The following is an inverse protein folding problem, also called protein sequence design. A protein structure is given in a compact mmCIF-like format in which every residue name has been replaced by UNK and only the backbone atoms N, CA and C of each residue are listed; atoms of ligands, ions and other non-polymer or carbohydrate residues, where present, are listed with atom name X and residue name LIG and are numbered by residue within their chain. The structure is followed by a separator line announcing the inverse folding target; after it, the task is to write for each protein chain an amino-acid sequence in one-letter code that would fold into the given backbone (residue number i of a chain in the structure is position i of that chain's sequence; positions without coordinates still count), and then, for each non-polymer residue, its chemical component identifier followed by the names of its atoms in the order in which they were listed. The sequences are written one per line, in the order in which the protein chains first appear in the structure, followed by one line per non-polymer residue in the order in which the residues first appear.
data_IF_928817683397
#
_entry.id   IF_928817683397
#
_cell.length_a   1.000
_cell.length_b   1.000
_cell.length_c   1.000
_cell.angle_alpha   90.00
_cell.angle_beta   90.00
_cell.angle_gamma   90.00
#
_symmetry.space_group_name_H-M   'P 1'
#
loop_
_entity.id
_entity.type
_entity.pdbx_description
1 polymer ?
#
# COMPACT_ATOMS: atom_id res chain seq x y z
N UNK A 1 7.44 6.69 -1.09
CA UNK A 1 6.18 5.55 -1.96
C UNK A 1 5.34 5.77 -1.46
N UNK A 2 5.25 4.73 -0.05
CA UNK A 2 3.64 3.99 0.95
C UNK A 2 2.88 5.98 1.51
N UNK A 3 3.24 7.20 1.64
CA UNK A 3 2.07 8.21 1.77
C UNK A 3 1.57 8.32 0.48
N UNK A 4 2.43 8.09 -0.84
CA UNK A 4 1.65 8.59 -1.62
C UNK A 4 0.85 7.88 -1.98
N UNK A 5 0.68 6.21 -2.05
CA UNK A 5 0.48 5.40 -2.08
C UNK A 5 -1.45 5.44 -1.38
N UNK A 6 -0.79 5.78 -0.09
CA UNK A 6 -2.09 5.95 1.00
C UNK A 6 -2.65 6.96 0.19
N UNK A 7 -2.11 8.35 -0.09
CA UNK A 7 -3.13 9.51 -0.22
C UNK A 7 -3.96 8.86 -1.50
N UNK A 8 -3.80 7.83 -2.38
CA UNK A 8 -4.43 7.75 -3.76
C UNK A 8 -5.84 6.57 -3.15
N UNK A 9 -5.67 5.59 -2.23
CA UNK A 9 -6.80 5.64 -1.31
C UNK A 9 -7.44 6.62 -0.53
N UNK A 10 -6.84 7.24 0.36
CA UNK A 10 -7.51 7.90 0.95
C UNK A 10 -8.67 9.25 0.33
N UNK A 11 -7.79 9.57 -0.75
CA UNK A 11 -8.37 10.39 -1.88
C UNK A 11 -9.77 9.62 -2.22
N UNK A 12 -9.82 9.08 -2.54
CA UNK A 12 -11.58 8.00 -2.82
C UNK A 12 -11.93 7.87 -1.79
N UNK A 13 -12.08 8.12 -0.42
CA UNK A 13 -12.78 7.28 0.69
C UNK A 13 -12.41 6.21 1.37
N UNK A 14 -11.18 5.86 1.21
CA UNK A 14 -10.61 4.12 0.78
C UNK A 14 -9.90 3.84 2.43
N UNK A 15 -10.51 3.85 3.56
CA UNK A 15 -9.59 3.49 4.53
C UNK A 15 -8.18 2.62 4.60
N UNK A 16 -6.88 3.45 5.09
CA UNK A 16 -5.70 2.73 4.64
C UNK A 16 -4.97 2.86 6.28
N UNK A 17 -3.72 2.10 6.39
CA UNK A 17 -3.03 1.73 7.14
C UNK A 17 -1.77 1.64 7.27
N UNK A 18 -0.94 2.82 7.26
CA UNK A 18 0.28 2.74 7.31
C UNK A 18 0.87 2.43 7.76
N UNK A 19 2.17 1.46 7.70
CA UNK A 19 2.96 0.77 8.52
C UNK A 19 4.38 0.70 8.14
N UNK A 20 4.99 1.25 9.15
CA UNK A 20 6.50 1.54 9.34
C UNK A 20 6.99 0.71 11.05
N UNK A 21 7.89 1.13 10.99
CA UNK A 21 8.99 0.32 12.17
C UNK A 21 9.25 2.00 13.14
N UNK A 22 9.26 2.63 12.33
CA UNK A 22 9.08 4.27 13.40
C UNK A 22 7.88 5.15 13.17
N UNK A 23 7.69 5.20 15.06
CA UNK A 23 6.37 6.30 15.13
C UNK A 23 6.71 7.54 14.66
N UNK A 24 8.12 8.07 14.59
CA UNK A 24 8.50 9.69 13.92
C UNK A 24 8.64 9.63 12.39
N UNK A 25 9.06 8.35 11.95
CA UNK A 25 8.75 8.14 10.07
C UNK A 25 7.60 8.57 9.96
N UNK A 26 6.46 7.69 10.81
CA UNK A 26 4.63 7.48 10.34
C UNK A 26 4.40 9.32 10.45
N UNK A 27 4.73 9.90 12.00
CA UNK A 27 4.54 11.17 12.25
C UNK A 27 4.99 12.20 11.19
N UNK A 28 5.74 11.90 10.88
CA UNK A 28 6.60 12.73 9.91
C UNK A 28 5.78 12.96 8.19
N UNK A 29 5.58 11.26 8.26
CA UNK A 29 4.58 11.25 6.82
C UNK A 29 3.55 11.48 6.79
N UNK A 30 2.67 11.79 7.90
CA UNK A 30 1.40 12.53 8.64
C UNK A 30 1.23 13.56 7.89
N UNK A 31 2.19 14.20 8.71
CA UNK A 31 2.43 15.75 8.57
C UNK A 31 3.20 16.15 7.17
N UNK A 32 3.37 15.63 6.17
CA UNK A 32 3.76 15.92 4.67
C UNK A 32 2.47 15.51 4.20
N UNK A 33 1.51 14.33 4.22
CA UNK A 33 0.50 14.14 3.75
C UNK A 33 -0.78 15.07 4.06
N UNK A 34 -0.83 16.07 5.27
CA UNK A 34 -1.42 16.85 5.37
C UNK A 34 -1.19 18.14 4.81
N UNK A 35 0.30 18.35 4.61
CA UNK A 35 0.29 19.50 4.34
C UNK A 35 0.55 19.74 2.88
N UNK A 36 0.44 18.53 2.44
CA UNK A 36 -0.18 18.95 0.76
C UNK A 36 -1.61 18.71 0.59
N UNK A 37 -2.76 18.18 1.60
CA UNK A 37 -3.80 18.70 1.77
C UNK A 37 -4.01 20.14 1.94
N UNK A 38 -3.42 20.41 2.60
CA UNK A 38 -3.75 22.27 3.00
C UNK A 38 -3.08 22.67 1.62
N UNK A 39 -2.18 22.42 1.47
CA UNK A 39 -1.89 23.17 0.02
C UNK A 39 -2.76 23.13 -1.17
N UNK A 40 -3.58 22.09 -1.60
CA UNK A 40 -4.77 22.02 -2.12
C UNK A 40 -5.71 22.90 -1.95
N UNK A 41 -6.23 22.81 -0.38
CA UNK A 41 -7.03 23.74 0.42
C UNK A 41 -7.17 25.32 -0.13
N UNK A 42 -5.69 25.76 -0.04
CA UNK A 42 -5.12 27.03 -0.35
C UNK A 42 -5.57 27.59 -1.59
N UNK A 43 -5.01 26.78 -2.18
CA UNK A 43 -5.34 26.33 -3.86
C UNK A 43 -6.57 26.50 -4.50
N UNK A 44 -7.73 26.49 -3.56
CA UNK A 44 -9.69 26.13 -3.81
C UNK A 44 -9.34 25.04 -5.00
N UNK A 45 -8.83 24.02 -4.54
CA UNK A 45 -8.64 22.74 -5.35
C UNK A 45 -9.22 21.41 -4.56
N UNK A 46 -9.58 21.74 -3.06
CA UNK A 46 -9.82 20.72 -2.24
C UNK A 46 -10.39 21.89 -0.96
N UNK A 47 -11.76 21.18 -0.33
CA UNK A 47 -12.36 21.73 0.57
C UNK A 47 -11.98 21.17 2.04
N UNK A 48 -12.15 22.05 3.55
CA UNK A 48 -11.18 22.19 4.62
C UNK A 48 -11.98 20.53 5.19
N UNK A 49 -13.42 20.64 5.01
CA UNK A 49 -14.06 19.08 4.83
C UNK A 49 -13.57 17.91 4.22
N UNK A 50 -13.16 17.98 3.02
CA UNK A 50 -12.65 17.15 2.37
C UNK A 50 -11.09 16.29 2.52
N UNK A 51 -10.56 17.65 3.34
CA UNK A 51 -8.92 17.34 4.13
C UNK A 51 -9.09 16.72 5.01
N UNK A 52 -9.70 16.77 5.88
CA UNK A 52 -10.70 15.95 6.70
C UNK A 52 -10.95 14.96 7.48
N UNK A 53 -11.74 14.81 5.98
CA UNK A 53 -12.28 13.05 5.64
C UNK A 53 -10.84 12.31 5.20
N UNK A 54 -10.37 12.91 4.16
CA UNK A 54 -9.48 12.07 3.85
C UNK A 54 -8.04 11.77 5.01
N UNK A 55 -7.65 12.46 5.87
CA UNK A 55 -6.79 12.49 6.48
C UNK A 55 -7.78 11.31 7.91
N UNK A 56 -9.25 11.66 8.09
CA UNK A 56 -9.40 10.59 8.99
C UNK A 56 -9.72 9.20 8.03
N UNK A 57 -9.52 8.79 6.90
CA UNK A 57 -9.07 7.71 6.40
C UNK A 57 -7.50 6.74 6.33
N UNK A 58 -6.73 7.62 6.98
CA UNK A 58 -5.47 7.34 7.31
C UNK A 58 -5.05 7.25 8.68
N UNK A 59 -4.79 5.66 9.01
CA UNK A 59 -4.26 5.04 10.08
C UNK A 59 -3.10 5.07 10.09
N UNK A 60 -2.43 4.74 11.52
CA UNK A 60 -0.96 3.90 11.30
C UNK A 60 -0.23 2.78 12.14
N UNK A 61 0.24 1.84 11.91
CA UNK A 61 0.40 0.77 13.18
C UNK A 61 2.00 1.00 12.62
N UNK A 62 2.70 0.30 13.75
CA UNK A 62 4.38 0.22 14.07
C UNK A 62 4.85 -0.88 14.09
N UNK A 63 4.04 -2.17 13.69
CA UNK A 63 3.91 -3.68 13.40
C UNK A 63 3.34 -4.26 12.11
N UNK A 64 3.34 -5.04 11.88
CA UNK A 64 2.86 -6.40 10.92
C UNK A 64 2.00 -6.99 11.59
N UNK A 65 2.04 -7.10 12.69
CA UNK A 65 1.05 -7.94 13.91
C UNK A 65 -0.27 -7.06 14.26
N UNK A 66 0.16 -5.72 14.11
CA UNK A 66 -1.51 -5.29 14.00
C UNK A 66 -2.42 -5.41 13.48
N UNK A 67 -3.77 -5.27 14.11
CA UNK A 67 -4.66 -6.45 14.41
C UNK A 67 -5.62 -5.39 12.83
N UNK A 68 -5.09 -4.04 12.61
CA UNK A 68 -5.54 -3.04 11.50
C UNK A 68 -5.04 -4.23 9.68
N UNK A 69 -4.02 -4.24 10.28
CA UNK A 69 -2.89 -4.93 8.74
C UNK A 69 -3.50 -6.94 9.14
N UNK A 70 -3.70 -7.27 10.05
CA UNK A 70 -5.01 -8.31 9.78
C UNK A 70 -5.80 -8.79 9.34
N UNK A 71 -6.47 -7.66 9.36
CA UNK A 71 -8.23 -7.50 8.77
C UNK A 71 -8.00 -6.54 7.09
N UNK A 72 -6.64 -6.05 6.85
CA UNK A 72 -6.69 -5.72 5.58
C UNK A 72 -7.11 -6.83 4.43
N UNK A 73 -8.19 -5.99 3.20
CA UNK A 73 -8.02 -6.81 2.07
C UNK A 73 -7.10 -6.69 1.01
N UNK A 74 -6.43 -6.04 1.12
CA UNK A 74 -5.01 -5.39 -0.24
C UNK A 74 -4.01 -4.69 0.91
N UNK A 75 -2.94 -5.72 0.70
CA UNK A 75 -1.49 -4.98 1.22
C UNK A 75 -0.65 -4.66 0.26
N UNK A 76 -0.09 -3.18 0.10
CA UNK A 76 0.85 -2.93 -0.85
C UNK A 76 2.12 -2.93 -0.10
N UNK A 77 3.40 -3.74 -0.16
CA UNK A 77 4.45 -3.60 0.37
C UNK A 77 5.24 -2.34 -0.62
N UNK A 78 5.61 -1.38 0.07
CA UNK A 78 6.69 -0.25 -0.44
C UNK A 78 8.00 -0.02 0.59
N UNK A 79 8.69 -0.91 0.74
CA UNK A 79 9.72 -1.16 1.43
C UNK A 79 11.01 -0.92 0.55
N UNK A 80 12.41 -0.73 1.02
CA UNK A 80 13.91 -0.96 0.09
C UNK A 80 13.61 -2.29 -0.80
N UNK A 81 14.11 -1.67 -1.98
CA UNK A 81 14.30 -2.41 -2.88
C UNK A 81 15.42 -3.54 -2.58
N UNK A 82 15.46 -4.65 -1.95
CA UNK A 82 16.06 -6.05 -1.36
C UNK A 82 15.34 -6.99 -1.36
N UNK A 83 15.92 -8.41 -1.84
CA UNK A 83 15.00 -9.62 -2.13
C UNK A 83 14.75 -10.39 -0.97
N UNK A 84 15.98 -10.32 0.13
CA UNK A 84 15.82 -10.71 1.36
C UNK A 84 14.61 -10.11 2.33
N UNK A 85 14.83 -8.64 2.22
CA UNK A 85 13.84 -7.97 3.28
C UNK A 85 11.82 -8.58 2.64
N UNK A 86 12.15 -8.28 1.51
CA UNK A 86 10.45 -8.45 0.22
C UNK A 86 10.22 -9.97 0.94
N UNK A 87 10.96 -10.91 1.14
CA UNK A 87 10.52 -12.38 1.20
C UNK A 87 10.25 -12.69 2.45
N UNK A 88 11.34 -12.22 3.54
CA UNK A 88 10.74 -12.01 5.12
C UNK A 88 9.67 -11.28 5.14
N UNK A 89 9.16 -10.07 4.77
CA UNK A 89 7.71 -9.44 4.87
C UNK A 89 6.67 -9.72 4.52
N UNK A 90 6.93 -10.46 2.97
CA UNK A 90 5.72 -11.14 2.45
C UNK A 90 5.59 -12.70 3.41
N UNK A 91 6.87 -13.46 3.70
CA UNK A 91 6.51 -14.60 4.63
C UNK A 91 5.38 -14.43 5.91
N UNK A 92 6.16 -12.56 6.90
CA UNK A 92 5.25 -12.38 7.95
C UNK A 92 3.55 -11.94 7.45
N UNK A 93 3.85 -11.58 6.58
CA UNK A 93 2.29 -10.59 5.55
C UNK A 93 0.91 -12.56 5.74
N UNK A 94 2.22 -13.60 5.19
CA UNK A 94 1.48 -14.59 4.85
C UNK A 94 0.90 -14.96 6.02
N UNK A 95 1.16 -14.88 7.03
CA UNK A 95 1.07 -15.79 8.46
C UNK A 95 -0.03 -14.76 9.35
N UNK A 96 -0.30 -13.34 9.18
CA UNK A 96 -0.94 -12.50 9.77
C UNK A 96 -2.36 -12.17 8.89
N UNK A 97 -2.09 -11.64 7.76
CA UNK A 97 -3.55 -11.46 7.08
C UNK A 97 -4.26 -12.35 6.54
N UNK A 98 -5.59 -12.21 6.71
CA UNK A 98 -6.56 -12.87 6.68
C UNK A 98 -6.95 -13.52 5.09
N UNK A 99 -7.34 -14.75 5.45
CA UNK A 99 -7.50 -15.87 4.05
C UNK A 99 -7.99 -14.49 3.14
N UNK A 100 -7.66 -14.63 1.85
CA UNK A 100 -8.38 -13.89 0.59
C UNK A 100 -8.06 -12.58 0.30
N UNK A 101 -7.05 -11.95 1.16
CA UNK A 101 -6.19 -10.99 1.32
C UNK A 101 -5.04 -11.01 0.35
N UNK A 102 -4.89 -9.96 -0.70
CA UNK A 102 -3.72 -9.88 -2.16
C UNK A 102 -2.97 -9.19 -0.77
N UNK A 103 -1.79 -9.99 -1.55
CA UNK A 103 -0.37 -9.82 -1.04
C UNK A 103 0.41 -8.69 -2.12
N UNK A 104 0.49 -7.19 -2.47
CA UNK A 104 1.25 -6.55 -3.39
C UNK A 104 2.52 -6.00 -3.34
N UNK A 105 3.51 -6.26 -4.35
CA UNK A 105 4.43 -5.55 -3.76
C UNK A 105 4.83 -4.53 -4.90
N UNK A 106 5.15 -3.27 -4.59
CA UNK A 106 5.60 -2.08 -5.52
C UNK A 106 6.89 -2.19 -6.06
N UNK A 107 7.49 -3.04 -6.30
CA UNK A 107 9.14 -3.28 -6.09
C UNK A 107 8.80 -2.85 -8.00
N UNK A 108 10.19 -2.18 -8.40
CA UNK A 108 10.37 -1.67 -9.81
C UNK A 108 11.57 -2.89 -10.42
N UNK A 109 11.66 -4.09 -9.65
CA UNK A 109 13.31 -4.46 -10.26
C UNK A 109 13.09 -5.64 -9.90
N UNK A 110 12.42 -6.30 -8.70
CA UNK A 110 12.29 -7.69 -8.03
C UNK A 110 11.66 -8.56 -8.38
N UNK A 111 11.66 -9.91 -8.82
CA UNK A 111 11.14 -10.97 -9.44
C UNK A 111 9.48 -11.06 -8.83
N UNK A 112 9.21 -11.05 -9.15
CA UNK A 112 7.47 -10.77 -8.56
C UNK A 112 7.15 -12.52 -7.61
N UNK A 113 7.97 -13.36 -8.86
CA UNK A 113 7.47 -15.34 -8.47
C UNK A 113 8.76 -15.28 -7.37
N UNK A 114 9.67 -14.93 -7.02
CA UNK A 114 10.42 -15.16 -5.91
C UNK A 114 10.06 -14.45 -4.68
N UNK A 115 9.98 -13.25 -4.71
CA UNK A 115 8.55 -12.94 -3.27
C UNK A 115 7.56 -13.64 -3.34
N UNK A 116 6.25 -14.01 -4.15
CA UNK A 116 5.41 -15.21 -4.01
C UNK A 116 5.93 -16.48 -3.22
N UNK A 117 7.15 -16.95 -3.62
CA UNK A 117 7.57 -18.34 -3.22
C UNK A 117 7.56 -18.03 -1.86
N UNK A 118 8.05 -17.29 -1.25
CA UNK A 118 7.85 -16.88 0.33
C UNK A 118 6.65 -17.15 1.13
N UNK A 119 5.29 -17.15 0.00
CA UNK A 119 4.53 -17.22 0.92
C UNK A 119 3.56 -18.59 0.51
N UNK A 120 2.41 -18.92 1.72
CA UNK A 120 1.92 -20.27 1.24
C UNK A 120 0.57 -20.00 0.03
N UNK A 121 0.61 -18.45 -0.19
CA UNK A 121 -0.75 -18.00 -0.87
C UNK A 121 0.08 -17.81 -2.44
N UNK A 122 0.56 -18.16 -2.96
CA UNK A 122 1.24 -17.20 -4.05
C UNK A 122 0.26 -16.71 -5.51
N UNK A 123 -0.66 -17.09 -5.29
CA UNK A 123 -1.95 -17.22 -6.49
C UNK A 123 -2.32 -15.55 -5.94
N UNK A 124 -2.23 -15.31 -4.20
CA UNK A 124 -2.61 -14.32 -3.62
C UNK A 124 -1.82 -13.27 -4.11
N UNK A 125 -0.78 -13.13 -4.68
CA UNK A 125 0.32 -12.03 -4.88
C UNK A 125 0.33 -11.91 -6.29
N UNK A 126 0.47 -10.33 -6.25
CA UNK A 126 1.06 -10.01 -7.82
C UNK A 126 1.86 -8.61 -7.22
N UNK A 127 2.31 -8.05 -8.23
CA UNK A 127 2.68 -6.57 -8.35
C UNK A 127 2.22 -5.27 -8.59
N UNK A 128 1.92 -4.51 -7.66
CA UNK A 128 1.37 -2.95 -7.98
C UNK A 128 2.29 -1.90 -7.72
N UNK A 129 3.26 -1.85 -9.03
CA UNK A 129 4.09 -0.93 -9.49
C UNK A 129 3.46 0.90 -9.94
N UNK A 130 3.74 1.43 -8.56
CA UNK A 130 2.82 3.05 -8.74
C UNK A 130 4.15 3.64 -9.41
N UNK A 131 4.38 4.93 -9.54
CA UNK A 131 5.16 5.77 -9.97
C UNK A 131 5.13 6.76 -9.42
N UNK A 132 6.08 7.36 -9.03
CA UNK A 132 6.38 8.71 -7.71
C UNK A 132 5.97 9.78 -8.83
N UNK A 133 5.55 10.68 -8.22
CA UNK A 133 4.93 10.95 -6.90
C UNK A 133 3.25 9.82 -7.19
N UNK A 134 3.14 8.92 -6.17
CA UNK A 134 2.10 7.93 -6.73
C UNK A 134 0.87 8.65 -6.34
N UNK A 135 0.76 9.40 -5.83
CA UNK A 135 -0.74 10.19 -5.96
C UNK A 135 -1.12 11.51 -6.98
N UNK A 136 -0.02 11.06 -8.00
CA UNK A 136 -0.69 12.09 -9.08
C UNK A 136 -0.05 11.64 -10.68
N UNK A 137 0.45 10.33 -10.54
CA UNK A 137 1.06 9.44 -11.98
C UNK A 137 0.04 8.99 -12.30
N UNK A 138 -0.63 8.60 -13.37
CA UNK A 138 -2.35 8.31 -13.78
C UNK A 138 -1.97 6.72 -13.68
N UNK A 139 -0.59 5.95 -14.12
CA UNK A 139 -0.63 4.76 -14.33
C UNK A 139 -0.11 3.81 -13.49
N UNK A 140 -0.20 2.69 -12.99
CA UNK A 140 -0.68 1.73 -12.12
C UNK A 140 -0.26 0.64 -13.08
N UNK A 141 1.24 -0.38 -12.71
CA UNK A 141 1.54 -0.84 -13.45
C UNK A 141 0.98 -2.78 -12.85
N UNK A 142 0.31 -3.20 -13.04
CA UNK A 142 -0.56 -4.62 -12.77
C UNK A 142 0.81 -5.73 -13.29
N UNK A 143 1.33 -6.11 -12.09
CA UNK A 143 2.84 -7.43 -12.56
C UNK A 143 1.82 -8.76 -12.60
N UNK A 144 2.14 -8.83 -13.32
CA UNK A 144 0.67 -10.90 -13.02
C UNK A 144 2.67 -11.30 -12.83
N UNK A 145 2.32 -12.41 -11.62
CA UNK A 145 3.31 -13.11 -11.28
C UNK A 145 2.70 -14.36 -12.28
N UNK A 146 3.57 -15.82 -12.04
CA UNK A 146 3.50 -17.03 -12.79
C UNK A 146 2.22 -17.70 -12.24
N UNK A 147 2.23 -17.33 -10.76
CA UNK A 147 1.13 -18.39 -9.92
C UNK A 147 -0.11 -17.32 -9.93
N UNK A 148 -0.05 -15.66 -10.26
CA UNK A 148 -1.30 -14.89 -9.72
C UNK A 148 -2.33 -15.42 -10.50
N UNK A 149 -3.83 -15.26 -9.62
CA UNK A 149 -4.74 -15.77 -10.26
C UNK A 149 -5.53 -14.67 -10.65
N UNK A 150 -6.65 -15.09 -11.55
CA UNK A 150 -7.22 -14.32 -12.47
C UNK A 150 -7.74 -13.10 -11.73
N UNK A 151 -8.15 -13.70 -10.34
CA UNK A 151 -9.14 -12.87 -8.92
C UNK A 151 -8.33 -11.87 -8.61
N UNK A 152 -7.04 -12.30 -8.19
CA UNK A 152 -6.08 -11.17 -7.75
C UNK A 152 -5.67 -10.06 -8.88
N UNK A 153 -5.57 -11.03 -10.19
CA UNK A 153 -5.84 -9.06 -11.22
C UNK A 153 -6.54 -8.46 -11.37
N UNK A 154 -7.93 -8.92 -11.61
CA UNK A 154 -9.20 -8.58 -11.88
C UNK A 154 -9.58 -7.31 -10.67
N UNK A 155 -9.05 -7.89 -9.42
CA UNK A 155 -9.45 -7.18 -7.92
C UNK A 155 -8.38 -5.80 -8.37
N UNK A 156 -6.87 -6.23 -8.71
CA UNK A 156 -5.92 -4.76 -8.74
C UNK A 156 -6.22 -3.93 -9.91
N UNK A 157 -6.82 -4.52 -10.97
CA UNK A 157 -7.22 -3.42 -12.14
C UNK A 157 -8.24 -2.72 -12.03
N UNK A 158 -9.48 -3.13 -10.98
CA UNK A 158 -10.25 -2.59 -10.50
C UNK A 158 -9.97 -1.46 -9.12
N UNK A 159 -8.90 -1.61 -8.55
CA UNK A 159 -8.69 -0.27 -7.27
C UNK A 159 -8.94 1.04 -8.24
#
# INVERSE_FOLDING_TARGET
MGGGIAMCFANKGIPVTLVDLSADALATRLKGIRSLYEANVKKGKLSEAKLEQRMGCISTATAISDSKVASADIVIEAVFERMDLKKKIFAELDGVVKPGALLCSNTSTLDIDQIAAATSRPQDVCGTHFFSPANVMPLLENVRGKASSGETLATVMAM
#
